data_IF_404626027193
#
_entry.id   IF_404626027193
#
_cell.length_a   1.000
_cell.length_b   1.000
_cell.length_c   1.000
_cell.angle_alpha   90.00
_cell.angle_beta   90.00
_cell.angle_gamma   90.00
#
_symmetry.space_group_name_H-M   'P 1'
#
loop_
_entity.id
_entity.type
_entity.pdbx_description
1 polymer ?
#
# COMPACT_ATOMS: atom_id res chain seq x y z
N UNK A 1 -1.94 20.19 -7.85
CA UNK A 1 -2.75 19.18 -7.67
C UNK A 1 -2.83 19.05 -6.63
N UNK A 2 -3.76 19.36 -5.55
CA UNK A 2 -3.85 18.70 -3.79
C UNK A 2 -4.27 17.17 -4.25
N UNK A 3 -3.83 15.84 -4.27
CA UNK A 3 -4.36 14.82 -4.54
C UNK A 3 -4.83 14.32 -2.47
N UNK A 4 -5.74 14.46 -1.97
CA UNK A 4 -6.15 13.83 -1.00
C UNK A 4 -5.54 12.18 -0.41
N UNK A 5 -4.80 12.49 0.48
CA UNK A 5 -4.00 11.64 0.91
C UNK A 5 -4.44 10.48 1.76
N UNK A 6 -6.02 10.56 1.96
CA UNK A 6 -6.49 9.78 2.97
C UNK A 6 -8.29 9.53 2.17
N UNK A 7 -8.31 8.36 2.12
CA UNK A 7 -10.01 7.84 1.46
C UNK A 7 -10.90 7.38 2.64
N UNK A 8 -12.11 7.19 2.18
CA UNK A 8 -12.52 6.71 3.46
C UNK A 8 -13.35 4.96 2.60
N UNK A 9 -13.35 4.07 3.66
CA UNK A 9 -13.27 2.97 2.76
C UNK A 9 -14.75 2.66 1.72
N UNK A 10 -15.83 3.64 2.13
CA UNK A 10 -16.78 3.39 0.97
C UNK A 10 -16.54 4.55 -0.41
N UNK A 11 -15.07 5.49 -0.53
CA UNK A 11 -14.93 5.62 -1.32
C UNK A 11 -13.87 5.17 -2.50
N UNK A 12 -13.44 4.06 -1.66
CA UNK A 12 -12.61 3.32 -2.14
C UNK A 12 -13.45 1.92 -2.74
N UNK A 13 -14.39 1.57 -2.15
CA UNK A 13 -15.16 0.20 -2.19
C UNK A 13 -15.97 1.27 -3.94
N UNK A 14 -16.36 2.09 -3.88
CA UNK A 14 -17.02 2.88 -5.06
C UNK A 14 -15.93 3.20 -6.55
N UNK A 15 -14.48 3.39 -6.42
CA UNK A 15 -13.41 3.08 -7.00
C UNK A 15 -13.79 2.03 -7.51
N UNK A 16 -13.88 0.91 -6.69
CA UNK A 16 -13.34 -0.48 -7.15
C UNK A 16 -14.32 -0.67 -8.38
N UNK A 17 -15.83 0.06 -8.06
CA UNK A 17 -17.05 -0.74 -8.87
C UNK A 17 -17.63 -1.78 -8.49
N UNK A 18 -17.70 -2.42 -6.83
CA UNK A 18 -17.74 -3.42 -6.67
C UNK A 18 -18.99 -3.23 -5.48
N UNK A 19 -19.82 -4.45 -4.94
CA UNK A 19 -20.53 -4.76 -4.04
C UNK A 19 -20.10 -4.46 -2.92
N UNK A 20 -20.82 -3.37 -2.14
CA UNK A 20 -20.20 -2.78 -0.78
C UNK A 20 -20.55 -4.33 0.23
N UNK A 21 -21.36 -4.62 0.16
CA UNK A 21 -20.86 -6.20 1.05
C UNK A 21 -19.71 -6.91 0.66
N UNK A 22 -19.13 -7.32 -1.04
CA UNK A 22 -18.44 -7.85 -1.13
C UNK A 22 -16.90 -7.01 -1.14
N UNK A 23 -16.89 -5.48 -0.98
CA UNK A 23 -15.93 -4.89 -0.78
C UNK A 23 -15.26 -4.97 0.94
N UNK A 24 -16.60 -5.02 1.71
CA UNK A 24 -16.58 -4.93 3.26
C UNK A 24 -15.91 -6.02 3.44
N UNK A 25 -16.03 -7.36 2.92
CA UNK A 25 -15.58 -8.39 3.06
C UNK A 25 -13.89 -8.57 2.84
N UNK A 26 -13.97 -8.12 1.45
CA UNK A 26 -12.51 -8.28 1.47
C UNK A 26 -11.69 -6.87 2.35
N UNK A 27 -12.25 -6.16 2.60
CA UNK A 27 -11.49 -4.96 3.80
C UNK A 27 -10.95 -6.09 4.90
N UNK A 28 -12.13 -6.84 5.23
CA UNK A 28 -11.86 -7.27 6.47
C UNK A 28 -11.17 -8.47 6.09
N UNK A 29 -11.06 -9.39 5.23
CA UNK A 29 -10.16 -10.44 4.68
C UNK A 29 -8.32 -10.08 4.83
N UNK A 30 -8.36 -8.89 4.04
CA UNK A 30 -6.37 -8.23 3.98
C UNK A 30 -6.80 -6.95 5.12
N UNK A 31 -7.02 -6.61 6.24
CA UNK A 31 -6.85 -5.47 6.69
C UNK A 31 -5.28 -5.36 7.38
N UNK A 32 -5.05 -6.74 7.52
CA UNK A 32 -3.32 -6.36 7.82
C UNK A 32 -2.45 -5.68 7.10
N UNK A 33 -2.75 -5.87 5.68
CA UNK A 33 -2.09 -4.74 4.57
C UNK A 33 -2.69 -3.59 4.41
N UNK A 34 -3.92 -3.30 4.40
CA UNK A 34 -4.09 -1.91 4.16
C UNK A 34 -3.60 -0.73 5.49
N UNK A 35 -3.47 0.47 4.76
CA UNK A 35 -2.66 1.60 5.58
C UNK A 35 -3.64 2.55 5.96
N UNK A 36 -4.34 2.31 7.60
CA UNK A 36 -5.05 3.32 8.00
C UNK A 36 -4.64 4.31 8.76
N UNK A 37 -5.06 5.57 8.83
CA UNK A 37 -4.42 6.60 9.77
C UNK A 37 -5.17 6.38 11.39
N UNK A 38 -6.42 5.98 11.46
CA UNK A 38 -6.84 5.65 12.58
C UNK A 38 -7.12 4.21 12.73
N UNK A 39 -6.75 3.26 13.62
CA UNK A 39 -7.13 2.13 14.10
C UNK A 39 -8.67 1.55 14.95
N UNK A 40 -8.50 3.30 15.82
CA UNK A 40 -9.94 2.94 16.37
C UNK A 40 -10.89 3.87 16.58
N UNK A 41 -10.83 4.35 15.63
CA UNK A 41 -12.36 5.31 14.86
C UNK A 41 -13.12 4.27 14.19
N UNK A 42 -14.57 5.02 13.92
CA UNK A 42 -15.96 3.93 13.93
C UNK A 42 -15.76 3.97 12.09
N UNK A 43 -14.78 5.25 11.14
CA UNK A 43 -14.62 5.06 10.20
C UNK A 43 -13.48 5.38 9.90
N UNK A 44 -12.42 4.52 10.05
CA UNK A 44 -10.95 4.55 9.45
C UNK A 44 -10.76 5.36 8.12
N UNK A 45 -9.99 6.35 8.58
CA UNK A 45 -9.43 6.82 7.02
C UNK A 45 -8.20 6.02 6.41
N UNK A 46 -8.25 5.38 5.23
CA UNK A 46 -7.06 4.68 4.83
C UNK A 46 -6.30 5.35 3.40
N UNK A 47 -4.70 5.14 3.74
CA UNK A 47 -4.13 6.04 3.19
C UNK A 47 -4.17 5.58 1.44
N UNK A 48 -3.95 6.88 0.40
CA UNK A 48 -4.06 6.43 -0.70
C UNK A 48 -3.12 5.11 -1.42
N UNK A 49 -2.13 4.80 -0.73
CA UNK A 49 -1.61 3.19 -1.31
C UNK A 49 -2.37 2.10 -1.03
N UNK A 50 -3.58 2.55 -0.45
CA UNK A 50 -4.76 1.27 -0.25
C UNK A 50 -5.53 1.17 -1.07
N UNK A 51 -5.61 2.22 -1.87
CA UNK A 51 -6.65 2.31 -2.83
C UNK A 51 -5.61 1.24 -4.34
N UNK A 52 -4.61 1.39 -4.47
CA UNK A 52 -4.03 0.95 -5.03
C UNK A 52 -3.47 -1.11 -4.65
N UNK A 53 -3.27 -0.59 -3.40
CA UNK A 53 -3.24 -2.50 -3.08
C UNK A 53 -5.17 -3.33 -3.06
N UNK A 54 -6.18 -2.45 -3.53
CA UNK A 54 -7.50 -2.88 -3.19
C UNK A 54 -7.80 -3.28 -5.02
N UNK A 55 -7.27 -2.43 -5.83
CA UNK A 55 -7.04 -2.66 -7.05
C UNK A 55 -6.56 -4.12 -7.38
N UNK A 56 -5.23 -4.09 -6.84
CA UNK A 56 -4.46 -5.46 -7.36
C UNK A 56 -5.55 -6.50 -6.55
N UNK A 57 -5.76 -6.48 -5.15
CA UNK A 57 -6.60 -7.31 -4.69
C UNK A 57 -7.92 -7.67 -5.69
N UNK A 58 -8.59 -7.00 -6.37
CA UNK A 58 -9.40 -7.40 -7.65
C UNK A 58 -8.83 -7.60 -8.52
N UNK A 59 -8.28 -7.63 -8.83
CA UNK A 59 -7.37 -8.36 -9.99
C UNK A 59 -7.17 -9.40 -9.88
N UNK A 60 -6.61 -10.12 -8.80
CA UNK A 60 -5.73 -11.15 -8.53
C UNK A 60 -7.58 -12.29 -7.69
N UNK A 61 -8.42 -11.92 -7.56
CA UNK A 61 -9.70 -12.22 -7.21
C UNK A 61 -11.00 -12.01 -8.22
N UNK A 62 -10.37 -10.86 -9.46
CA UNK A 62 -11.07 -11.79 -10.36
C UNK A 62 -10.57 -12.70 -11.42
N UNK A 63 -9.12 -13.20 -10.97
CA UNK A 63 -8.48 -14.21 -11.93
C UNK A 63 -8.40 -15.83 -10.75
N UNK A 64 -9.42 -15.29 -9.96
CA UNK A 64 -9.99 -16.47 -9.02
C UNK A 64 -8.60 -16.92 -8.33
N UNK A 65 -7.58 -16.43 -8.25
CA UNK A 65 -6.28 -16.52 -6.90
C UNK A 65 -6.74 -17.08 -5.80
N UNK A 66 -6.54 -17.97 -4.97
CA UNK A 66 -6.57 -18.64 -3.22
C UNK A 66 -6.11 -17.35 -2.97
N UNK A 67 -6.82 -16.61 -1.83
CA UNK A 67 -6.45 -15.80 -0.72
C UNK A 67 -5.06 -15.78 -0.07
N UNK A 68 -4.20 -17.25 -0.26
CA UNK A 68 -2.97 -17.14 0.33
C UNK A 68 -2.09 -17.00 -0.48
N UNK A 69 -2.46 -16.91 -2.01
CA UNK A 69 -1.60 -16.33 -2.62
C UNK A 69 -1.31 -14.89 -3.20
N UNK A 70 -2.75 -14.24 -2.73
CA UNK A 70 -2.70 -12.80 -2.62
C UNK A 70 -2.30 -12.37 -1.19
N UNK A 71 -2.49 -13.15 -0.52
CA UNK A 71 -1.92 -12.52 0.81
C UNK A 71 -0.18 -12.78 0.96
N UNK A 72 0.89 -13.93 0.31
CA UNK A 72 2.16 -14.21 -0.03
C UNK A 72 2.24 -12.48 -0.92
N UNK A 73 1.35 -12.67 -1.89
CA UNK A 73 2.45 -11.39 -3.19
C UNK A 73 2.11 -10.21 -2.64
N UNK A 74 0.87 -9.44 -1.34
CA UNK A 74 1.02 -8.50 -0.84
C UNK A 74 1.89 -8.66 0.49
N UNK A 75 2.37 -9.65 1.01
CA UNK A 75 3.44 -9.16 1.92
C UNK A 75 4.75 -9.53 1.28
N UNK A 76 5.20 -9.94 -0.19
CA UNK A 76 6.38 -9.80 -0.23
C UNK A 76 6.57 -8.43 -1.31
N UNK A 77 5.47 -7.70 -1.33
CA UNK A 77 5.62 -6.02 -1.99
C UNK A 77 5.99 -5.08 -0.81
N UNK A 78 5.73 -5.50 0.33
CA UNK A 78 5.34 -4.79 1.49
C UNK A 78 7.02 -4.91 1.89
N UNK A 79 7.93 -6.22 1.97
CA UNK A 79 9.44 -6.46 2.21
C UNK A 79 10.19 -6.08 0.95
N UNK A 80 9.89 -5.69 -0.34
CA UNK A 80 10.67 -5.20 -1.28
C UNK A 80 10.45 -3.46 -1.09
N UNK A 81 9.39 -3.54 -0.61
CA UNK A 81 9.40 -1.69 -0.13
C UNK A 81 10.39 -1.39 1.16
N UNK A 82 10.54 -2.06 1.93
CA UNK A 82 11.30 -2.07 3.11
C UNK A 82 12.85 -2.22 2.58
N UNK A 83 12.98 -2.86 1.61
CA UNK A 83 14.32 -3.43 1.09
C UNK A 83 14.57 -2.09 0.42
N UNK A 84 13.59 -1.21 -0.47
CA UNK A 84 13.92 -0.20 -1.30
C UNK A 84 14.40 1.07 -1.16
N UNK A 85 13.57 1.00 0.30
CA UNK A 85 13.57 2.49 1.51
C UNK A 85 15.15 2.34 1.82
N UNK A 86 15.93 1.22 2.55
CA UNK A 86 16.78 1.21 3.05
C UNK A 86 17.82 1.05 2.43
N UNK A 87 17.91 0.97 0.98
CA UNK A 87 18.63 1.07 -0.09
C UNK A 87 19.19 2.62 -0.51
N UNK A 88 17.79 3.42 -0.77
CA UNK A 88 18.07 4.83 -0.83
C UNK A 88 18.62 5.30 0.39
N UNK A 89 18.32 5.05 1.74
CA UNK A 89 18.91 5.56 2.98
C UNK A 89 20.34 5.45 2.63
N UNK A 90 21.04 4.27 2.38
CA UNK A 90 22.14 4.02 1.61
C UNK A 90 23.06 4.80 1.07
N UNK A 91 22.40 5.01 -0.28
CA UNK A 91 22.73 5.55 -1.43
C UNK A 91 22.74 7.08 -0.84
N UNK A 92 22.02 7.68 -0.06
CA UNK A 92 21.96 9.20 0.53
C UNK A 92 23.19 9.32 1.28
N UNK A 93 23.60 8.29 2.27
CA UNK A 93 24.81 8.44 3.01
C UNK A 93 26.02 8.63 2.21
N UNK A 94 26.33 7.52 1.51
CA UNK A 94 26.93 7.33 0.17
C UNK A 94 27.12 8.75 -0.61
N UNK A 95 26.45 9.47 -1.61
CA UNK A 95 26.31 10.70 -1.68
C UNK A 95 26.88 11.88 -0.92
N UNK A 96 25.70 11.84 0.45
CA UNK A 96 26.51 13.01 1.18
C UNK A 96 28.39 12.67 1.98
N UNK A 97 28.57 11.18 2.16
CA UNK A 97 30.01 11.45 2.51
C UNK A 97 30.94 11.83 0.75
N UNK A 98 30.49 11.57 -0.31
CA UNK A 98 31.09 12.10 -1.33
C UNK A 98 31.28 13.37 -1.73
N UNK A 99 30.02 14.35 -1.31
CA UNK A 99 29.88 15.74 -1.19
C UNK A 99 30.84 16.41 -0.61
N UNK A 100 30.84 15.87 1.01
CA UNK A 100 31.36 16.16 2.03
C UNK A 100 32.79 16.23 1.78
N UNK A 101 33.45 15.05 0.84
CA UNK A 101 35.13 15.07 0.68
C UNK A 101 35.40 15.94 -1.21
N UNK A 102 34.32 16.21 -1.33
CA UNK A 102 34.90 17.22 -3.16
C UNK A 102 35.65 16.18 -3.43
N UNK A 103 35.38 14.72 -3.69
CA UNK A 103 35.83 14.39 -5.04
C UNK A 103 34.94 14.51 -5.68
N UNK A 104 35.63 15.14 -6.66
CA UNK A 104 35.19 15.67 -8.07
C UNK A 104 35.30 14.50 -8.68
N UNK A 105 35.24 13.62 -9.48
CA UNK A 105 35.70 12.90 -10.40
C UNK A 105 35.70 13.52 -11.67
#
# INVERSE_FOLDING_TARGET
>A
MFVREFLKKSEIIESLGIASSTGTDWFREFDRFLIKQNENDKSPLYHHSTLAKMHMIKSMKDRHLPKDLIEYFLFQMERDQKLAIKYREIERIICQANNERKIYY
#
